data_IF_856564076532
#
_entry.id   IF_856564076532
#
_cell.length_a   1.000
_cell.length_b   1.000
_cell.length_c   1.000
_cell.angle_alpha   90.00
_cell.angle_beta   90.00
_cell.angle_gamma   90.00
#
_symmetry.space_group_name_H-M   'P 1'
#
loop_
_entity.id
_entity.type
_entity.pdbx_description
1 polymer ?
#
# COMPACT_ATOMS: atom_id res chain seq x y z
N UNK A 1 -8.29 11.86 -14.00
CA UNK A 1 -9.76 11.93 -13.26
C UNK A 1 -10.56 10.26 -14.01
N UNK A 2 -10.63 10.24 -15.30
CA UNK A 2 -11.70 8.91 -15.57
C UNK A 2 -10.63 7.94 -15.47
N UNK A 3 -9.45 7.54 -15.45
CA UNK A 3 -7.99 6.56 -14.64
C UNK A 3 -7.97 6.04 -13.35
N UNK A 4 -8.84 7.33 -12.74
CA UNK A 4 -8.54 6.79 -11.05
C UNK A 4 -9.70 6.54 -10.72
N UNK A 5 -10.73 6.25 -11.29
CA UNK A 5 -12.19 5.77 -11.42
C UNK A 5 -11.81 4.21 -11.36
N UNK A 6 -11.18 3.96 -12.21
CA UNK A 6 -10.96 2.10 -13.01
C UNK A 6 -10.31 1.78 -12.25
N UNK A 7 -9.22 2.49 -11.48
CA UNK A 7 -8.37 1.55 -10.16
C UNK A 7 -8.87 1.23 -9.14
N UNK A 8 -10.22 1.82 -8.55
CA UNK A 8 -10.82 1.83 -7.58
C UNK A 8 -11.95 0.55 -7.70
N UNK A 9 -12.62 0.17 -8.96
CA UNK A 9 -13.16 -0.60 -9.36
C UNK A 9 -12.40 -2.10 -9.76
N UNK A 10 -11.05 -2.23 -9.87
CA UNK A 10 -10.52 -3.09 -9.84
C UNK A 10 -9.77 -3.61 -8.57
N UNK A 11 -9.83 -3.02 -7.30
CA UNK A 11 -9.40 -3.27 -6.42
C UNK A 11 -10.73 -3.86 -5.38
N UNK A 12 -11.60 -3.80 -5.89
CA UNK A 12 -13.10 -4.48 -5.23
C UNK A 12 -13.27 -6.13 -5.68
N UNK A 13 -12.70 -6.12 -7.32
CA UNK A 13 -13.12 -7.71 -7.69
C UNK A 13 -12.38 -8.96 -7.28
N UNK A 14 -11.74 -8.64 -6.14
CA UNK A 14 -10.45 -10.12 -5.25
C UNK A 14 -11.41 -10.11 -4.54
N UNK A 15 -12.63 -9.64 -3.74
CA UNK A 15 -13.33 -10.01 -2.35
C UNK A 15 -14.04 -11.04 -2.78
N UNK A 16 -13.85 -12.29 -2.22
CA UNK A 16 -15.26 -13.07 -2.31
C UNK A 16 -16.47 -13.56 -2.61
N UNK A 17 -16.88 -14.79 -3.27
CA UNK A 17 -18.18 -14.76 -3.90
C UNK A 17 -18.89 -14.75 -3.14
N UNK A 18 -19.19 -14.51 -1.54
CA UNK A 18 -19.85 -13.95 -0.92
C UNK A 18 -20.52 -12.43 -1.13
N UNK A 19 -19.55 -11.74 -1.53
CA UNK A 19 -20.01 -10.17 -1.54
C UNK A 19 -21.04 -9.68 -2.16
N UNK A 20 -21.86 -10.44 -3.36
CA UNK A 20 -22.79 -10.08 -3.83
C UNK A 20 -23.93 -9.15 -3.74
N UNK A 21 -24.18 -9.05 -2.39
CA UNK A 21 -25.51 -8.26 -2.22
C UNK A 21 -24.85 -6.42 -0.84
N UNK A 22 -23.90 -5.95 -1.58
CA UNK A 22 -23.15 -4.96 -0.86
C UNK A 22 -23.57 -3.56 -1.86
N UNK A 23 -24.60 -3.39 -1.70
CA UNK A 23 -25.23 -1.71 -2.57
C UNK A 23 -24.03 -0.85 -1.16
N UNK A 24 -22.87 -0.41 -1.70
CA UNK A 24 -22.55 0.71 -1.32
C UNK A 24 -23.72 1.73 -1.02
N UNK A 25 -23.68 2.19 0.39
CA UNK A 25 -24.78 3.30 0.48
C UNK A 25 -23.69 4.64 0.24
N UNK A 26 -24.71 5.33 -0.47
CA UNK A 26 -24.59 6.48 -0.70
C UNK A 26 -23.98 7.89 0.12
N UNK A 27 -23.92 7.60 1.39
CA UNK A 27 -23.19 7.82 2.63
C UNK A 27 -21.99 8.35 2.34
N UNK A 28 -20.98 7.32 1.27
CA UNK A 28 -19.38 7.67 1.18
C UNK A 28 -19.20 8.77 0.33
N UNK A 29 -20.17 9.75 0.10
CA UNK A 29 -19.47 11.37 -0.78
C UNK A 29 -19.45 12.60 0.60
N UNK A 30 -18.59 12.39 1.75
CA UNK A 30 -18.36 13.43 2.51
C UNK A 30 -16.52 13.13 2.92
N UNK A 31 -15.76 11.91 2.43
CA UNK A 31 -14.51 12.15 2.15
C UNK A 31 -13.70 12.94 1.34
N UNK A 32 -14.59 14.04 0.05
CA UNK A 32 -13.84 14.75 -0.90
C UNK A 32 -13.22 15.50 -0.68
N UNK A 33 -13.45 16.58 0.57
CA UNK A 33 -12.15 17.64 0.96
C UNK A 33 -11.32 17.32 1.51
N UNK A 34 -10.77 15.68 2.65
CA UNK A 34 -9.42 15.54 2.79
C UNK A 34 -8.79 15.02 1.56
N UNK A 35 -9.80 14.34 0.93
CA UNK A 35 -9.08 13.59 -0.74
C UNK A 35 -8.42 14.59 -1.23
N UNK A 36 -9.18 15.34 -1.70
CA UNK A 36 -8.72 16.40 -2.70
C UNK A 36 -7.73 17.34 -2.24
N UNK A 37 -7.76 17.71 -0.82
CA UNK A 37 -6.51 18.72 0.58
C UNK A 37 -5.53 17.95 0.06
N UNK A 38 -5.57 16.71 0.34
CA UNK A 38 -4.14 15.72 0.07
C UNK A 38 -3.91 15.24 -0.97
N UNK A 39 -4.40 15.32 -2.25
CA UNK A 39 -4.05 15.56 -3.69
C UNK A 39 -3.79 16.45 -4.20
N UNK A 40 -4.20 18.23 -3.48
CA UNK A 40 -3.33 19.14 -4.19
C UNK A 40 -2.48 19.48 -3.40
N UNK A 41 -1.98 19.14 -2.14
CA UNK A 41 -0.56 19.23 -1.28
C UNK A 41 0.21 18.65 -1.73
N UNK A 42 0.11 17.49 -2.56
CA UNK A 42 1.33 16.42 -2.95
C UNK A 42 1.39 17.00 -4.20
N UNK A 43 0.49 17.68 -5.37
CA UNK A 43 0.68 18.91 -6.25
C UNK A 43 1.71 20.07 -6.14
N UNK A 44 1.82 20.44 -5.14
CA UNK A 44 2.46 21.68 -4.40
C UNK A 44 3.99 20.92 -4.46
N UNK A 45 4.16 19.82 -3.88
CA UNK A 45 5.39 19.25 -3.02
C UNK A 45 6.19 18.66 -4.45
N UNK A 46 5.75 18.29 -5.43
CA UNK A 46 6.58 17.56 -6.50
C UNK A 46 6.44 18.80 -7.87
N UNK A 47 6.08 19.65 -7.68
CA UNK A 47 6.14 21.07 -8.79
C UNK A 47 7.43 21.21 -9.61
N UNK A 48 8.42 20.46 -9.05
CA UNK A 48 9.90 20.47 -9.70
C UNK A 48 10.13 19.14 -10.16
N UNK A 49 9.49 18.15 -10.39
CA UNK A 49 9.50 17.06 -10.61
C UNK A 49 9.36 16.91 -12.04
N UNK A 50 9.94 15.99 -13.27
CA UNK A 50 9.33 15.79 -14.45
C UNK A 50 8.10 15.25 -14.62
N UNK A 51 7.13 14.90 -15.56
CA UNK A 51 6.15 14.35 -15.68
C UNK A 51 6.17 12.82 -15.25
N UNK A 52 7.22 12.25 -15.63
CA UNK A 52 7.03 10.71 -14.91
C UNK A 52 7.36 10.06 -13.46
N UNK A 53 8.34 11.50 -12.79
CA UNK A 53 8.32 11.15 -11.71
C UNK A 53 6.94 11.58 -10.90
N UNK A 54 6.10 13.04 -11.51
CA UNK A 54 5.21 13.23 -10.74
C UNK A 54 3.81 12.12 -10.95
N UNK A 55 3.82 11.19 -11.93
CA UNK A 55 2.94 10.08 -12.52
C UNK A 55 3.18 9.38 -11.23
N UNK A 56 4.41 8.59 -11.07
CA UNK A 56 5.05 7.39 -9.84
C UNK A 56 4.55 8.04 -8.11
N UNK A 57 4.61 9.16 -8.40
CA UNK A 57 4.42 9.93 -6.89
C UNK A 57 2.75 9.83 -6.83
N UNK A 58 1.67 10.45 -8.00
CA UNK A 58 0.81 10.09 -7.80
C UNK A 58 0.19 9.44 -7.47
N UNK A 59 0.36 7.97 -8.39
CA UNK A 59 0.18 6.40 -8.14
C UNK A 59 0.30 5.77 -6.70
N UNK A 60 1.61 6.20 -6.61
CA UNK A 60 1.91 5.29 -5.27
C UNK A 60 0.72 6.18 -4.14
N UNK A 61 0.62 7.39 -3.84
CA UNK A 61 0.19 8.12 -3.27
C UNK A 61 -1.44 7.44 -3.01
N UNK A 62 -2.07 7.61 -4.34
CA UNK A 62 -3.21 7.33 -4.67
C UNK A 62 -3.74 5.69 -4.24
N UNK A 63 -2.78 4.86 -4.44
CA UNK A 63 -3.10 3.57 -4.03
C UNK A 63 -2.87 3.23 -2.44
N UNK A 64 -1.80 3.85 -1.64
CA UNK A 64 -1.48 3.56 0.08
C UNK A 64 -2.97 4.61 0.41
N UNK A 65 -2.92 5.82 0.23
CA UNK A 65 -4.25 6.63 0.43
C UNK A 65 -5.42 5.71 0.27
N UNK A 66 -5.98 4.85 -1.30
CA UNK A 66 -7.07 4.43 -1.41
C UNK A 66 -6.99 2.67 -0.07
N UNK A 67 -6.10 2.78 0.50
CA UNK A 67 -5.80 1.43 1.58
C UNK A 67 -6.10 2.11 2.95
N UNK A 68 -5.31 3.06 2.95
CA UNK A 68 -6.06 3.95 4.49
C UNK A 68 -7.11 4.32 4.43
N UNK A 69 -8.09 5.24 3.26
CA UNK A 69 -8.96 5.80 3.26
C UNK A 69 -10.42 4.59 3.85
N UNK A 70 -10.27 3.44 3.03
CA UNK A 70 -11.17 2.50 3.19
C UNK A 70 -10.84 1.61 4.35
N UNK A 71 -10.33 1.38 5.23
CA UNK A 71 -9.50 1.03 6.45
C UNK A 71 -10.22 2.23 7.59
N UNK A 72 -9.98 3.76 7.69
CA UNK A 72 -10.55 4.92 8.21
C UNK A 72 -12.10 4.64 8.06
N UNK A 73 -12.86 4.77 6.84
CA UNK A 73 -14.12 4.77 6.76
C UNK A 73 -14.65 3.35 7.53
N UNK A 74 -13.91 2.52 7.48
CA UNK A 74 -15.16 0.86 7.96
C UNK A 74 -14.28 1.04 9.71
N UNK A 75 -14.01 1.40 10.05
CA UNK A 75 -13.15 1.72 11.49
C UNK A 75 -13.93 2.91 12.01
N UNK A 76 -14.41 3.89 11.21
CA UNK A 76 -15.58 5.16 11.07
C UNK A 76 -16.77 4.39 11.62
N UNK A 77 -17.33 3.80 10.96
CA UNK A 77 -18.37 2.48 10.93
C UNK A 77 -19.25 2.44 12.31
N UNK A 78 -18.02 1.88 12.83
CA UNK A 78 -18.02 0.94 13.81
C UNK A 78 -18.43 -0.12 13.75
N UNK A 79 -18.09 -1.59 14.93
CA UNK A 79 -18.21 -2.93 14.73
C UNK A 79 -18.34 -3.68 15.88
N UNK A 80 -18.35 -4.95 15.90
CA UNK A 80 -17.86 -6.09 16.65
C UNK A 80 -16.03 -6.27 16.37
N UNK A 81 -15.52 -6.46 17.53
CA UNK A 81 -14.16 -6.68 17.56
C UNK A 81 -13.38 -7.57 16.44
N UNK A 82 -14.22 -8.31 15.77
CA UNK A 82 -13.87 -9.67 14.71
C UNK A 82 -13.96 -8.47 13.36
N UNK A 83 -14.56 -7.69 12.98
CA UNK A 83 -15.10 -6.88 12.32
C UNK A 83 -13.19 -5.61 11.92
N UNK A 84 -12.79 -5.59 12.84
CA UNK A 84 -11.51 -4.48 12.67
C UNK A 84 -10.63 -5.75 12.71
N UNK A 85 -10.54 -6.73 12.89
CA UNK A 85 -9.67 -7.87 12.75
C UNK A 85 -9.37 -8.19 11.28
N UNK A 86 -10.46 -8.05 10.71
CA UNK A 86 -10.76 -8.04 9.06
C UNK A 86 -10.39 -6.82 8.16
N UNK A 87 -10.78 -5.31 8.89
CA UNK A 87 -9.95 -4.03 8.09
C UNK A 87 -8.47 -4.29 8.58
N UNK A 88 -8.34 -4.84 9.33
CA UNK A 88 -6.37 -4.76 9.45
C UNK A 88 -5.99 -5.57 8.43
N UNK A 89 -6.67 -7.06 8.15
CA UNK A 89 -6.03 -8.33 7.88
C UNK A 89 -6.48 -7.40 5.89
N UNK A 90 -7.33 -7.19 5.53
CA UNK A 90 -7.44 -6.42 4.19
C UNK A 90 -6.90 -5.51 4.06
N UNK A 91 -6.09 -4.84 5.07
CA UNK A 91 -5.11 -3.88 5.08
C UNK A 91 -3.77 -4.51 4.38
N UNK A 92 -3.41 -5.11 5.05
CA UNK A 92 -1.94 -6.30 5.12
C UNK A 92 -1.84 -7.01 3.75
N UNK A 93 -3.32 -7.46 3.38
CA UNK A 93 -3.03 -7.92 1.75
C UNK A 93 -2.85 -7.23 0.72
N UNK A 94 -3.51 -5.77 0.96
CA UNK A 94 -3.62 -4.94 0.11
C UNK A 94 -2.32 -4.50 0.01
N UNK A 95 -1.75 -4.54 1.05
CA UNK A 95 0.17 -3.90 1.10
C UNK A 95 0.78 -4.99 0.50
N UNK A 96 0.55 -6.38 0.33
CA UNK A 96 1.31 -7.08 -0.32
C UNK A 96 1.22 -7.08 -1.36
N UNK A 97 0.30 -6.97 -2.01
CA UNK A 97 -0.41 -6.81 -3.42
C UNK A 97 0.59 -5.38 -4.43
N UNK A 98 0.31 -4.50 -2.86
CA UNK A 98 1.18 -3.08 -3.56
C UNK A 98 2.63 -3.45 -3.52
N UNK A 99 3.16 -4.44 -2.39
CA UNK A 99 4.83 -4.93 -2.80
C UNK A 99 5.00 -5.37 -3.71
N UNK A 100 4.61 -6.01 -4.35
CA UNK A 100 4.77 -6.93 -5.47
C UNK A 100 4.86 -6.26 -6.62
N UNK A 101 3.65 -4.84 -7.24
CA UNK A 101 3.56 -4.23 -7.67
C UNK A 101 4.76 -3.24 -7.85
N UNK A 102 5.16 -2.64 -6.53
CA UNK A 102 6.50 -1.56 -6.61
C UNK A 102 7.94 -2.55 -7.06
N UNK A 103 7.77 -3.62 -6.18
CA UNK A 103 8.89 -5.26 -6.63
C UNK A 103 8.83 -4.69 -8.05
N UNK A 104 8.19 -5.38 -8.74
CA UNK A 104 8.18 -5.61 -10.73
C UNK A 104 8.39 -4.16 -10.88
N UNK A 105 8.22 -3.03 -10.86
CA UNK A 105 8.37 -1.04 -11.21
C UNK A 105 9.48 -1.37 -10.97
N UNK A 106 10.09 -1.29 -10.17
CA UNK A 106 11.69 -1.39 -9.64
C UNK A 106 12.45 -2.44 -10.52
N UNK A 107 11.88 -3.53 -10.51
CA UNK A 107 12.65 -4.50 -11.43
C UNK A 107 13.09 -4.19 -12.80
N UNK A 108 11.62 -3.69 -13.75
CA UNK A 108 11.20 -3.82 -14.98
C UNK A 108 12.90 -2.59 -15.11
N UNK A 109 13.03 -1.54 -14.53
CA UNK A 109 14.60 -0.35 -14.52
C UNK A 109 16.00 -1.01 -14.43
N UNK A 110 15.89 -2.00 -13.68
CA UNK A 110 17.18 -2.57 -13.76
C UNK A 110 17.87 -3.54 -14.67
N UNK A 111 19.37 -2.97 -14.85
CA UNK A 111 19.97 -4.10 -15.74
C UNK A 111 19.86 -5.80 -15.19
N UNK A 112 20.24 -6.81 -16.22
CA UNK A 112 20.22 -8.26 -15.40
C UNK A 112 21.27 -8.51 -14.22
N UNK A 113 21.96 -8.30 -14.16
CA UNK A 113 22.74 -8.12 -12.47
C UNK A 113 22.29 -7.56 -11.40
N UNK A 114 21.97 -6.04 -11.61
CA UNK A 114 20.83 -6.05 -10.45
C UNK A 114 19.50 -6.36 -10.19
N UNK A 115 18.82 -6.64 -11.58
CA UNK A 115 18.04 -7.64 -11.47
C UNK A 115 17.91 -8.86 -10.29
N UNK A 116 19.50 -9.32 -10.60
CA UNK A 116 19.54 -10.83 -9.78
C UNK A 116 19.34 -10.21 -8.16
N UNK A 117 20.83 -9.31 -8.08
CA UNK A 117 20.60 -8.62 -6.55
C UNK A 117 19.33 -8.28 -5.92
N UNK A 118 18.26 -7.91 -6.71
CA UNK A 118 16.84 -7.14 -6.00
C UNK A 118 16.39 -8.64 -5.74
N UNK A 119 16.12 -9.49 -6.59
CA UNK A 119 15.83 -10.72 -6.25
C UNK A 119 16.22 -11.22 -4.87
N UNK A 120 17.53 -11.68 -4.81
CA UNK A 120 18.44 -12.02 -3.69
C UNK A 120 17.84 -11.42 -2.38
N UNK A 121 18.18 -9.82 -2.53
CA UNK A 121 17.37 -9.00 -1.27
C UNK A 121 16.11 -9.46 -1.01
N UNK A 122 15.18 -9.31 -2.14
CA UNK A 122 13.98 -9.74 -2.10
C UNK A 122 13.44 -11.21 -0.92
N UNK A 123 14.25 -12.16 -1.42
CA UNK A 123 14.32 -13.28 -0.86
C UNK A 123 14.80 -13.26 0.69
N UNK A 124 16.17 -12.56 0.74
CA UNK A 124 16.32 -12.53 2.43
C UNK A 124 15.16 -11.84 3.37
N UNK A 125 14.33 -10.64 2.44
CA UNK A 125 13.62 -9.79 3.43
C UNK A 125 12.26 -10.54 3.74
N UNK A 126 11.91 -11.15 2.84
CA UNK A 126 10.91 -12.33 3.04
C UNK A 126 11.44 -13.51 4.19
N UNK A 127 12.49 -14.03 4.45
CA UNK A 127 12.81 -14.84 5.12
C UNK A 127 12.59 -13.71 6.78
N UNK A 128 13.44 -12.28 6.27
CA UNK A 128 13.59 -11.78 8.27
C UNK A 128 11.67 -11.64 8.37
N UNK A 129 10.78 -11.30 7.21
CA UNK A 129 9.41 -10.51 7.46
C UNK A 129 8.80 -12.08 7.82
N UNK A 130 9.39 -13.45 7.91
CA UNK A 130 8.45 -14.70 8.31
C UNK A 130 8.65 -15.00 9.68
N UNK A 131 9.80 -14.69 9.69
CA UNK A 131 11.04 -14.81 11.19
C UNK A 131 10.67 -13.54 12.26
N UNK A 132 10.39 -12.69 11.75
CA UNK A 132 9.74 -11.44 12.42
C UNK A 132 7.98 -11.69 13.12
N UNK A 133 7.57 -12.13 11.70
CA UNK A 133 6.17 -12.63 12.09
C UNK A 133 6.39 -14.10 13.16
N UNK A 134 6.38 -14.81 13.02
CA UNK A 134 6.46 -15.83 14.41
C UNK A 134 6.97 -15.03 15.37
N UNK A 135 8.18 -14.28 15.82
CA UNK A 135 8.05 -13.61 16.95
C UNK A 135 7.19 -13.13 17.46
N UNK A 136 6.38 -11.60 16.26
CA UNK A 136 5.60 -11.23 16.93
C UNK A 136 4.28 -12.14 17.46
N UNK A 137 4.02 -12.66 16.94
CA UNK A 137 3.04 -13.93 17.11
C UNK A 137 3.29 -14.43 18.22
N UNK A 138 4.25 -15.13 18.96
CA UNK A 138 4.39 -15.92 20.10
C UNK A 138 4.59 -14.42 21.41
N UNK A 139 5.41 -13.39 21.14
CA UNK A 139 5.17 -12.16 21.89
C UNK A 139 3.95 -11.64 22.09
N UNK A 140 2.90 -11.42 20.84
CA UNK A 140 1.93 -10.25 21.27
C UNK A 140 0.57 -11.52 21.23
N UNK A 141 0.68 -12.15 20.79
CA UNK A 141 -0.49 -13.22 21.25
C UNK A 141 -1.19 -13.35 22.85
N UNK A 142 -0.05 -13.02 24.00
CA UNK A 142 -0.18 -13.17 25.26
C UNK A 142 -1.14 -12.00 25.79
N UNK A 143 -1.24 -10.87 24.93
CA UNK A 143 -2.43 -9.62 24.91
C UNK A 143 -3.66 -9.77 24.61
N UNK A 144 -4.02 -10.73 24.42
CA UNK A 144 -5.71 -11.41 24.03
C UNK A 144 -5.91 -10.63 22.69
N UNK A 145 -7.00 -9.63 22.48
CA UNK A 145 -7.93 -8.78 21.60
C UNK A 145 -6.92 -8.10 21.09
N UNK A 146 -6.50 -6.88 22.06
CA UNK A 146 -5.27 -5.95 21.84
C UNK A 146 -4.66 -6.70 21.16
N UNK A 147 -3.88 -7.73 21.93
CA UNK A 147 -2.51 -8.21 21.10
C UNK A 147 -2.82 -8.68 19.87
N UNK A 148 -3.77 -9.55 19.90
CA UNK A 148 -4.43 -9.67 18.42
C UNK A 148 -4.14 -8.62 17.08
N UNK A 149 -4.44 -7.68 17.74
CA UNK A 149 -4.26 -5.90 16.89
C UNK A 149 -3.13 -5.26 16.67
N UNK A 150 -2.51 -5.35 17.21
CA UNK A 150 -1.10 -4.62 17.42
C UNK A 150 -0.19 -5.92 16.76
N UNK A 151 -0.54 -7.21 16.71
CA UNK A 151 0.24 -8.00 15.88
C UNK A 151 0.13 -7.81 14.20
N UNK A 152 -1.31 -7.47 13.87
CA UNK A 152 -1.74 -7.62 12.56
C UNK A 152 -1.00 -6.57 11.90
N UNK A 153 -1.53 -4.77 12.54
CA UNK A 153 -0.86 -4.14 12.65
C UNK A 153 0.98 -4.05 12.31
N UNK A 154 1.24 -4.33 12.97
CA UNK A 154 2.97 -4.41 13.45
C UNK A 154 3.40 -5.34 11.79
N UNK A 155 2.84 -6.10 11.05
CA UNK A 155 3.30 -7.03 9.86
C UNK A 155 1.95 -6.12 8.77
N UNK A 156 1.36 -5.44 9.15
CA UNK A 156 0.82 -4.50 8.41
C UNK A 156 1.82 -3.52 7.92
N UNK A 157 2.75 -2.64 8.71
CA UNK A 157 3.49 -1.59 8.83
C UNK A 157 4.88 -2.75 8.22
N UNK A 158 5.41 -3.43 8.90
CA UNK A 158 6.43 -4.24 8.34
C UNK A 158 6.49 -4.16 6.33
N UNK A 159 5.24 -4.51 5.96
CA UNK A 159 4.99 -4.59 4.22
C UNK A 159 5.15 -3.77 4.14
N UNK A 160 4.20 -2.84 4.61
CA UNK A 160 4.40 -1.15 4.01
C UNK A 160 5.77 -0.65 3.75
N UNK A 161 6.28 -0.48 4.84
CA UNK A 161 7.55 0.37 5.17
C UNK A 161 8.83 -0.49 3.84
N UNK A 162 8.57 -1.64 3.45
CA UNK A 162 9.33 -2.41 2.40
C UNK A 162 8.68 -1.78 1.13
N UNK A 163 7.52 -1.93 1.05
CA UNK A 163 6.94 -0.72 -0.23
C UNK A 163 7.08 0.17 -0.50
N UNK A 164 7.42 0.75 0.31
CA UNK A 164 7.96 2.30 0.18
C UNK A 164 9.41 2.32 0.30
N UNK A 165 10.14 1.47 0.44
CA UNK A 165 11.97 1.37 0.26
C UNK A 165 12.12 0.77 -1.46
N UNK A 166 11.23 0.04 -2.12
CA UNK A 166 10.92 -0.38 -3.36
C UNK A 166 10.46 0.65 -4.01
N UNK A 167 9.43 1.77 -4.20
CA UNK A 167 9.00 2.52 -4.48
C UNK A 167 10.13 3.66 -4.41
N UNK A 168 10.72 4.04 -3.27
CA UNK A 168 11.68 4.67 -3.49
C UNK A 168 13.28 5.00 -4.06
N UNK A 169 13.45 3.41 -3.80
CA UNK A 169 14.56 3.04 -4.88
C UNK A 169 14.16 3.32 -6.77
N UNK A 170 12.78 2.76 -6.82
CA UNK A 170 12.63 3.19 -8.17
C UNK A 170 12.32 4.94 -8.45
N UNK A 171 12.03 5.42 -7.91
CA UNK A 171 12.15 7.09 -7.87
C UNK A 171 13.37 7.58 -7.88
N UNK A 172 14.80 6.87 -6.96
CA UNK A 172 16.05 8.01 -7.42
C UNK A 172 16.22 7.43 -8.40
N UNK A 173 16.20 6.10 -9.26
CA UNK A 173 16.85 5.39 -10.47
C UNK A 173 15.91 6.39 -11.22
N UNK A 174 15.03 6.85 -11.42
CA UNK A 174 14.52 7.63 -12.38
C UNK A 174 14.53 9.16 -12.43
N UNK A 175 15.23 9.29 -11.10
CA UNK A 175 15.63 10.77 -11.48
C UNK A 175 16.93 10.74 -11.96
N UNK A 176 17.88 10.12 -11.18
CA UNK A 176 19.23 9.73 -12.33
C UNK A 176 18.89 9.09 -13.79
N UNK A 177 18.27 9.18 -14.08
CA UNK A 177 17.62 8.30 -15.61
C UNK A 177 17.28 10.22 -16.60
N UNK A 178 16.77 10.51 -15.70
CA UNK A 178 16.56 12.21 -16.09
C UNK A 178 17.75 12.82 -16.18
N UNK A 179 18.75 12.82 -15.43
CA UNK A 179 19.54 13.86 -15.01
C UNK A 179 20.52 13.22 -15.94
N UNK A 180 20.95 12.14 -16.15
CA UNK A 180 21.52 11.42 -17.60
C UNK A 180 21.50 11.77 -18.70
N UNK A 181 20.34 12.58 -19.65
CA UNK A 181 19.61 12.90 -20.51
C UNK A 181 19.46 13.91 -21.09
N UNK A 182 19.83 14.74 -20.06
CA UNK A 182 20.15 16.22 -20.20
C UNK A 182 21.49 16.81 -20.07
#
# INVERSE_FOLDING_TARGET
MKKLIFYLILIFSFVSIKAQNYSIPELMFQPKNKLVKSFNKQQIKYRGYNQRLRDYHSEFHTDTFAINLIADIRFDRGGPEDEYRLIEYDSYLSYDILLNKYYNLLRAKLNKDDKEKLKQAQLIWLKFRDSESEFIDSYLSKGGGLGARAMIWTRTNCIKNHTEHLFNYTIELTKEEYENNY
#
